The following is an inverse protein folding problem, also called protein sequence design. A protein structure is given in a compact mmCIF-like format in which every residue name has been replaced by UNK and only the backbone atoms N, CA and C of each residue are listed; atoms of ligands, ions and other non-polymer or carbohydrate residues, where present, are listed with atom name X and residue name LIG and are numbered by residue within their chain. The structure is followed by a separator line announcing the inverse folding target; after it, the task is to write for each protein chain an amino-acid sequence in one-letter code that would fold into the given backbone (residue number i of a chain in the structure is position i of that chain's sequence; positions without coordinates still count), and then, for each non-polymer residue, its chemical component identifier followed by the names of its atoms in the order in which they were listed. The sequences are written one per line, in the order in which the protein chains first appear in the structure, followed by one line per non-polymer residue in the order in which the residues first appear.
data_IF_544409092274
#
_entry.id   IF_544409092274
#
_cell.length_a   1.000
_cell.length_b   1.000
_cell.length_c   1.000
_cell.angle_alpha   90.00
_cell.angle_beta   90.00
_cell.angle_gamma   90.00
#
_symmetry.space_group_name_H-M   'P 1'
#
loop_
_entity.id
_entity.type
_entity.pdbx_description
1 polymer ?
#
# COMPACT_ATOMS: atom_id res chain seq x y z
N UNK A 1 -15.77 9.75 -0.55
CA UNK A 1 -17.40 9.91 -0.43
C UNK A 1 -17.78 11.39 0.22
N UNK A 2 -18.55 11.92 -0.48
CA UNK A 2 -18.78 13.41 0.20
C UNK A 2 -20.59 13.03 0.64
N UNK A 3 -20.52 13.83 1.60
CA UNK A 3 -21.42 14.01 2.69
C UNK A 3 -22.63 14.57 1.86
N UNK A 4 -24.02 13.83 2.21
CA UNK A 4 -25.29 14.52 1.27
C UNK A 4 -26.18 15.00 2.01
N UNK A 5 -26.44 14.39 2.87
CA UNK A 5 -27.36 14.77 3.85
C UNK A 5 -27.63 14.25 5.11
N UNK A 6 -27.80 14.92 6.68
CA UNK A 6 -27.75 14.71 7.86
C UNK A 6 -29.14 14.46 8.38
N UNK A 7 -30.09 13.53 9.25
CA UNK A 7 -31.31 13.68 9.63
C UNK A 7 -31.20 12.48 10.82
N UNK A 8 -31.08 13.69 11.86
CA UNK A 8 -30.86 13.41 13.28
C UNK A 8 -29.45 12.99 13.28
N UNK A 9 -29.18 11.77 13.88
CA UNK A 9 -27.95 11.45 14.11
C UNK A 9 -27.80 10.46 12.77
N UNK A 10 -28.40 10.31 11.82
CA UNK A 10 -27.98 9.62 10.62
C UNK A 10 -27.37 10.59 9.46
N UNK A 11 -26.19 10.01 8.97
CA UNK A 11 -25.41 11.12 7.99
C UNK A 11 -25.32 9.83 6.73
N UNK A 12 -25.91 10.32 5.42
CA UNK A 12 -26.30 10.18 4.26
C UNK A 12 -24.86 10.44 3.57
N UNK A 13 -24.15 9.57 2.75
CA UNK A 13 -22.95 9.82 1.70
C UNK A 13 -23.16 9.17 0.44
N UNK A 14 -22.49 9.87 -0.37
CA UNK A 14 -23.01 9.49 -1.74
C UNK A 14 -21.42 9.36 -2.60
N UNK A 15 -21.04 8.68 -3.50
CA UNK A 15 -20.02 8.75 -4.35
C UNK A 15 -19.89 10.47 -4.93
N UNK A 16 -18.38 10.24 -4.66
CA UNK A 16 -17.77 12.10 -5.32
C UNK A 16 -18.57 12.01 -6.98
N UNK A 17 -17.70 10.92 -7.63
CA UNK A 17 -18.17 10.21 -8.53
C UNK A 17 -19.47 9.61 -9.54
N UNK A 18 -20.03 10.01 -8.37
CA UNK A 18 -21.82 9.48 -8.56
C UNK A 18 -22.30 10.46 -10.09
N UNK A 19 -21.90 11.67 -10.19
CA UNK A 19 -21.78 12.70 -11.87
C UNK A 19 -21.41 12.44 -12.59
N UNK A 20 -20.09 11.57 -12.52
CA UNK A 20 -18.62 11.90 -13.50
C UNK A 20 -19.01 9.95 -14.10
N UNK A 21 -19.32 9.36 -13.65
CA UNK A 21 -19.34 7.76 -13.94
C UNK A 21 -20.76 7.01 -13.37
N UNK A 22 -21.57 7.72 -13.11
CA UNK A 22 -23.00 7.06 -12.70
C UNK A 22 -22.71 6.54 -11.49
N UNK A 23 -21.89 6.67 -10.79
CA UNK A 23 -21.61 5.62 -9.43
C UNK A 23 -23.14 5.74 -8.41
N UNK A 24 -23.27 4.48 -8.18
CA UNK A 24 -24.23 4.44 -7.15
C UNK A 24 -23.89 4.03 -5.73
N UNK A 25 -22.31 4.14 -5.61
CA UNK A 25 -21.79 4.29 -4.16
C UNK A 25 -22.21 5.24 -3.08
N UNK A 26 -22.70 4.12 -2.15
CA UNK A 26 -23.56 5.17 -1.33
C UNK A 26 -23.02 4.58 0.24
N UNK A 27 -22.97 5.62 1.63
CA UNK A 27 -22.71 4.84 3.00
C UNK A 27 -23.44 5.82 3.64
N UNK A 28 -24.46 5.12 4.85
CA UNK A 28 -24.73 5.71 6.04
C UNK A 28 -24.54 5.42 7.38
N UNK A 29 -23.72 6.55 7.67
CA UNK A 29 -23.29 6.26 9.23
C UNK A 29 -24.14 6.71 10.02
N UNK A 30 -24.25 6.25 11.67
CA UNK A 30 -25.25 6.76 12.54
C UNK A 30 -23.90 6.99 13.77
N UNK A 31 -24.66 8.41 14.37
CA UNK A 31 -24.14 8.75 15.25
C UNK A 31 -24.59 8.63 16.91
N UNK A 32 -23.92 7.05 17.58
CA UNK A 32 -24.82 6.88 18.73
C UNK A 32 -23.63 6.80 20.09
N UNK A 33 -23.66 7.83 20.82
CA UNK A 33 -22.98 7.69 22.39
C UNK A 33 -21.80 8.26 21.92
N UNK A 34 -21.21 9.32 21.84
CA UNK A 34 -20.52 9.90 20.48
C UNK A 34 -19.36 9.65 19.81
N UNK A 35 -19.75 8.11 19.04
CA UNK A 35 -18.70 7.57 18.51
C UNK A 35 -19.99 7.10 17.25
N UNK A 36 -19.23 7.32 15.76
CA UNK A 36 -19.82 7.18 14.13
C UNK A 36 -19.42 5.45 13.89
N UNK A 37 -21.04 4.94 13.69
CA UNK A 37 -21.12 4.07 12.98
C UNK A 37 -21.30 3.58 11.86
N UNK A 38 -20.61 2.56 10.86
CA UNK A 38 -21.49 2.67 9.87
C UNK A 38 -22.53 1.65 9.82
N UNK A 39 -23.73 1.91 9.16
CA UNK A 39 -25.09 1.11 9.49
C UNK A 39 -25.09 0.84 8.56
N UNK A 40 -24.89 1.01 6.83
CA UNK A 40 -24.99 0.10 5.46
C UNK A 40 -24.31 0.67 4.59
N UNK A 41 -23.71 0.44 3.76
CA UNK A 41 -23.07 0.90 2.15
C UNK A 41 -23.11 0.31 1.00
N UNK A 42 -23.07 0.56 0.07
CA UNK A 42 -23.17 0.24 -1.43
C UNK A 42 -21.87 0.13 -2.35
N UNK A 43 -21.16 -0.88 -2.44
CA UNK A 43 -20.01 -1.00 -3.28
C UNK A 43 -19.69 -0.12 -4.40
N UNK A 44 -18.74 0.48 -4.53
CA UNK A 44 -18.64 1.61 -5.87
C UNK A 44 -17.93 0.19 -7.23
N UNK A 45 -18.60 0.62 -8.37
CA UNK A 45 -18.48 -0.07 -9.88
C UNK A 45 -17.22 0.58 -10.34
N UNK A 46 -16.18 1.48 -9.59
CA UNK A 46 -14.92 1.73 -10.15
C UNK A 46 -13.91 1.46 -8.97
N UNK A 47 -12.58 1.46 -9.18
CA UNK A 47 -11.48 1.31 -8.41
C UNK A 47 -11.77 2.83 -6.98
N UNK A 48 -10.85 2.30 -6.46
CA UNK A 48 -10.64 4.11 -5.61
C UNK A 48 -9.60 4.56 -6.38
N UNK A 49 -9.71 5.92 -6.37
CA UNK A 49 -8.96 7.11 -7.06
C UNK A 49 -7.82 7.12 -5.68
N UNK A 50 -6.52 6.49 -5.66
CA UNK A 50 -5.51 6.46 -4.91
C UNK A 50 -5.95 8.57 -4.82
N UNK A 51 -5.81 8.95 -3.96
CA UNK A 51 -5.36 10.03 -3.42
C UNK A 51 -4.08 10.63 -4.42
N UNK A 52 -3.94 11.67 -5.07
CA UNK A 52 -3.51 12.49 -5.83
C UNK A 52 -2.02 11.95 -5.48
N UNK A 53 -0.96 11.20 -4.85
CA UNK A 53 0.21 11.07 -4.55
C UNK A 53 0.92 12.12 -4.61
N UNK A 54 0.87 13.07 -3.38
CA UNK A 54 1.87 14.19 -3.12
C UNK A 54 3.05 13.44 -3.35
N UNK A 55 3.91 13.64 -4.34
CA UNK A 55 5.06 13.10 -5.07
C UNK A 55 5.87 13.93 -4.35
N UNK A 56 6.29 12.77 -3.17
CA UNK A 56 7.58 12.89 -2.13
C UNK A 56 8.66 13.64 -3.24
N UNK A 57 8.99 14.70 -3.37
CA UNK A 57 10.02 15.04 -4.78
C UNK A 57 11.38 14.14 -4.01
N UNK A 58 11.79 13.66 -2.64
CA UNK A 58 12.70 12.91 -3.03
C UNK A 58 12.61 11.18 -2.76
N UNK A 59 11.21 10.70 -3.55
CA UNK A 59 11.39 9.92 -4.07
C UNK A 59 11.91 9.42 -5.52
N UNK A 60 13.61 8.58 -5.76
CA UNK A 60 13.55 8.33 -6.36
C UNK A 60 12.77 7.60 -7.77
N UNK A 61 12.94 8.00 -9.01
CA UNK A 61 12.24 7.13 -9.83
C UNK A 61 12.61 5.51 -9.42
N UNK A 62 12.12 4.47 -10.48
CA UNK A 62 11.85 3.17 -10.52
C UNK A 62 13.30 2.99 -11.36
N UNK A 63 13.73 3.99 -12.67
CA UNK A 63 14.72 3.75 -12.98
C UNK A 63 16.16 3.76 -11.92
N UNK A 64 16.12 5.19 -11.43
CA UNK A 64 16.97 5.90 -10.47
C UNK A 64 17.33 5.02 -9.55
N UNK A 65 16.33 3.80 -8.75
CA UNK A 65 16.47 3.05 -8.02
C UNK A 65 17.17 1.94 -8.55
N UNK A 66 16.64 1.61 -9.48
CA UNK A 66 17.13 0.08 -10.52
C UNK A 66 19.02 0.26 -10.78
N UNK A 67 19.17 1.82 -10.94
CA UNK A 67 20.22 2.20 -11.34
C UNK A 67 21.28 2.51 -10.06
N UNK A 68 20.51 2.80 -9.02
CA UNK A 68 21.30 2.87 -7.66
C UNK A 68 22.03 1.67 -7.15
N UNK A 69 20.70 0.43 -6.98
CA UNK A 69 21.18 -0.39 -6.60
C UNK A 69 22.20 -1.90 -7.86
N UNK A 70 21.93 -1.13 -9.10
CA UNK A 70 22.95 -2.10 -9.82
C UNK A 70 24.39 -1.66 -10.19
N UNK A 71 24.73 -0.34 -9.62
CA UNK A 71 26.09 0.29 -9.15
C UNK A 71 26.40 -0.22 -7.63
N UNK A 72 25.74 -0.24 -6.62
CA UNK A 72 26.20 -1.13 -5.09
C UNK A 72 26.49 -2.29 -5.44
N UNK A 73 25.70 -2.65 -6.00
CA UNK A 73 25.82 -4.40 -5.95
C UNK A 73 27.56 -4.70 -7.23
N UNK A 74 27.17 -3.50 -7.90
CA UNK A 74 28.68 -3.63 -9.20
C UNK A 74 29.93 -3.99 -8.21
N UNK A 75 29.85 -2.62 -7.26
CA UNK A 75 30.45 -1.97 -6.47
C UNK A 75 30.88 -2.98 -5.39
N UNK A 76 30.32 -3.87 -4.54
CA UNK A 76 30.50 -4.60 -3.34
C UNK A 76 30.57 -6.18 -3.86
N UNK A 77 30.96 -5.98 -5.70
CA UNK A 77 31.23 -7.32 -6.00
C UNK A 77 32.43 -8.21 -5.45
N UNK A 78 32.98 -9.23 -5.04
CA UNK A 78 33.69 -9.43 -4.37
C UNK A 78 34.47 -9.77 -5.72
N UNK A 79 36.00 -9.30 -5.77
CA UNK A 79 36.39 -9.03 -7.21
C UNK A 79 37.25 -10.51 -7.14
N UNK A 80 37.31 -11.21 -5.97
CA UNK A 80 37.94 -12.99 -6.07
C UNK A 80 36.46 -13.51 -5.47
N UNK A 81 37.00 -14.65 -6.17
CA UNK A 81 35.71 -15.59 -5.75
C UNK A 81 36.27 -16.33 -4.28
N UNK A 82 35.40 -16.04 -3.12
CA UNK A 82 36.02 -17.13 -1.67
C UNK A 82 35.85 -18.46 -2.38
N UNK A 83 37.21 -18.75 -2.03
CA UNK A 83 37.51 -19.87 -1.50
C UNK A 83 36.30 -21.11 -1.08
N UNK A 84 36.01 -21.75 -1.30
CA UNK A 84 34.89 -22.74 -0.78
C UNK A 84 35.72 -22.75 0.85
N UNK A 85 36.68 -23.08 0.92
CA UNK A 85 37.68 -23.65 2.02
C UNK A 85 37.33 -23.02 3.05
N UNK A 86 37.19 -21.51 2.72
CA UNK A 86 36.90 -19.91 3.61
C UNK A 86 35.33 -19.40 4.44
N UNK A 87 34.43 -20.75 3.58
CA UNK A 87 33.49 -20.39 4.17
C UNK A 87 32.86 -20.68 5.42
N UNK A 88 32.94 -20.47 6.94
CA UNK A 88 32.68 -20.57 7.91
C UNK A 88 31.32 -20.89 8.21
N UNK A 89 31.07 -22.38 7.75
CA UNK A 89 29.69 -23.13 8.09
C UNK A 89 29.65 -23.53 9.47
N UNK A 90 28.52 -22.87 10.08
CA UNK A 90 28.24 -23.00 11.97
C UNK A 90 27.95 -24.99 11.84
N UNK A 91 28.68 -25.00 12.83
CA UNK A 91 28.73 -26.82 13.06
C UNK A 91 26.83 -27.14 13.20
N UNK A 92 25.93 -26.41 13.46
CA UNK A 92 24.76 -26.50 13.59
C UNK A 92 24.08 -27.11 11.86
N UNK A 93 24.64 -26.11 11.04
CA UNK A 93 24.64 -26.88 9.24
C UNK A 93 25.47 -27.73 8.92
N UNK A 94 26.35 -28.51 9.34
CA UNK A 94 27.17 -29.31 8.90
C UNK A 94 26.73 -30.49 8.82
N UNK A 95 25.73 -31.10 9.32
CA UNK A 95 25.16 -32.58 9.30
C UNK A 95 24.18 -32.40 8.28
N UNK A 96 24.66 -32.93 6.94
CA UNK A 96 23.82 -33.77 6.24
C UNK A 96 24.62 -34.60 6.22
N UNK A 97 23.43 -36.59 6.71
CA UNK A 97 23.53 -37.42 6.00
C UNK A 97 24.34 -38.57 7.33
N UNK A 98 23.35 -39.18 8.01
CA UNK A 98 23.75 -40.42 8.75
C UNK A 98 24.05 -41.81 7.65
#
# INVERSE_FOLDING_TARGET
MLKDKALEDTFYWVCEKRKLENCKGRAITKFINGSYYLKKFIEHHHSPQASDSVIYSYMPSHNALYATTKCIRKAEMPTELQNIDGINIPDSLQYTLD
#
